data_IF_122741106655
#
_entry.id   IF_122741106655
#
_cell.length_a   1.000
_cell.length_b   1.000
_cell.length_c   1.000
_cell.angle_alpha   90.00
_cell.angle_beta   90.00
_cell.angle_gamma   90.00
#
_symmetry.space_group_name_H-M   'P 1'
#
loop_
_entity.id
_entity.type
_entity.pdbx_description
1 polymer ?
#
# COMPACT_ATOMS: atom_id res chain seq x y z
N UNK A 1 -8.47 48.36 -1.63
CA UNK A 1 -8.17 47.25 -0.21
C UNK A 1 -7.22 47.82 0.43
N UNK A 2 -7.75 47.91 2.04
CA UNK A 2 -7.02 48.03 3.32
C UNK A 2 -6.02 47.11 3.32
N UNK A 3 -5.05 46.86 4.26
CA UNK A 3 -3.78 45.92 4.76
C UNK A 3 -4.79 44.64 5.37
N UNK A 4 -5.98 45.51 6.58
CA UNK A 4 -6.54 45.22 7.58
C UNK A 4 -7.34 43.95 6.60
N UNK A 5 -8.04 44.16 5.35
CA UNK A 5 -9.05 43.55 4.33
C UNK A 5 -8.12 42.42 3.71
N UNK A 6 -7.01 43.11 3.34
CA UNK A 6 -6.14 41.53 2.77
C UNK A 6 -5.19 40.48 3.87
N UNK A 7 -5.16 41.29 5.08
CA UNK A 7 -4.76 40.28 5.87
C UNK A 7 -6.32 39.22 6.44
N UNK A 8 -7.46 39.81 6.54
CA UNK A 8 -8.03 38.32 6.72
C UNK A 8 -8.79 37.66 5.99
N UNK A 9 -8.32 38.13 4.50
CA UNK A 9 -8.90 37.09 3.31
C UNK A 9 -7.94 36.09 3.51
N UNK A 10 -6.37 36.47 3.71
CA UNK A 10 -5.40 35.49 3.68
C UNK A 10 -5.46 34.44 5.25
N UNK A 11 -5.64 35.37 6.24
CA UNK A 11 -6.58 34.31 7.60
C UNK A 11 -7.90 33.50 6.45
N UNK A 12 -8.29 33.68 5.84
CA UNK A 12 -9.37 32.69 5.61
C UNK A 12 -9.00 31.62 4.57
N UNK A 13 -8.48 32.13 3.94
CA UNK A 13 -7.46 30.90 2.81
C UNK A 13 -6.68 30.28 3.43
N UNK A 14 -5.90 30.39 4.71
CA UNK A 14 -5.05 29.66 5.37
C UNK A 14 -6.03 28.91 5.95
N UNK A 15 -7.07 28.98 6.52
CA UNK A 15 -7.94 28.02 7.52
C UNK A 15 -8.27 27.09 6.57
N UNK A 16 -8.76 27.34 5.39
CA UNK A 16 -9.54 26.58 4.17
C UNK A 16 -8.41 25.51 3.85
N UNK A 17 -7.14 26.08 3.94
CA UNK A 17 -6.02 25.36 3.46
C UNK A 17 -5.90 24.13 4.51
N UNK A 18 -5.63 24.65 5.82
CA UNK A 18 -4.96 23.71 7.07
C UNK A 18 -6.35 22.86 6.89
N UNK A 19 -7.72 22.82 6.85
CA UNK A 19 -8.85 22.08 6.54
C UNK A 19 -8.81 21.11 5.79
N UNK A 20 -8.04 21.55 4.02
CA UNK A 20 -7.92 20.69 3.08
C UNK A 20 -6.52 19.67 3.52
N UNK A 21 -5.92 20.02 4.09
CA UNK A 21 -4.35 19.37 4.23
C UNK A 21 -4.72 18.23 5.46
N UNK A 22 -5.51 18.64 6.57
CA UNK A 22 -6.35 17.76 7.31
C UNK A 22 -6.97 16.38 6.62
N UNK A 23 -7.94 17.15 5.93
CA UNK A 23 -8.60 15.63 4.71
C UNK A 23 -7.67 14.59 3.75
N UNK A 24 -6.82 15.55 3.01
CA UNK A 24 -5.82 15.24 2.38
C UNK A 24 -4.53 14.23 3.69
N UNK A 25 -4.51 14.13 4.72
CA UNK A 25 -4.31 13.12 5.54
C UNK A 25 -4.50 12.01 5.87
N UNK A 26 -5.76 12.51 6.02
CA UNK A 26 -6.89 11.54 6.69
C UNK A 26 -7.07 10.42 5.65
N UNK A 27 -6.92 10.76 4.13
CA UNK A 27 -6.99 9.94 3.26
C UNK A 27 -5.61 8.92 2.65
N UNK A 28 -4.54 10.03 3.02
CA UNK A 28 -3.05 9.23 2.28
C UNK A 28 -3.18 8.25 3.86
N UNK A 29 -3.28 8.57 5.50
CA UNK A 29 -3.55 7.54 6.17
C UNK A 29 -3.93 5.94 6.01
N UNK A 30 -5.57 6.28 5.40
CA UNK A 30 -6.04 5.52 5.15
C UNK A 30 -5.56 4.59 3.66
N UNK A 31 -4.94 4.89 2.50
CA UNK A 31 -4.52 4.62 1.75
C UNK A 31 -3.92 3.79 2.20
N UNK A 32 -2.06 4.13 2.98
CA UNK A 32 -1.24 3.59 3.37
C UNK A 32 -1.40 2.29 4.27
N UNK A 33 -3.19 2.12 5.19
CA UNK A 33 -3.55 1.16 5.60
C UNK A 33 -3.32 -0.23 4.90
N UNK A 34 -4.37 0.17 2.99
CA UNK A 34 -4.76 -0.43 2.32
C UNK A 34 -3.74 -0.85 1.44
N UNK A 35 -2.50 -0.10 1.09
CA UNK A 35 -1.23 -0.68 0.35
C UNK A 35 -0.93 -1.51 1.63
N UNK A 36 -0.57 -1.54 2.62
CA UNK A 36 0.26 -2.31 3.55
C UNK A 36 -0.56 -3.82 3.52
N UNK A 37 -1.54 -3.75 3.76
CA UNK A 37 -3.02 -4.73 3.48
C UNK A 37 -2.31 -5.46 1.89
N UNK A 38 -2.47 -5.30 1.50
CA UNK A 38 -2.29 -5.72 0.16
C UNK A 38 -1.10 -6.27 -0.13
N UNK A 39 0.68 -5.94 0.23
CA UNK A 39 1.50 -6.08 0.64
C UNK A 39 1.92 -7.16 1.35
N UNK A 40 1.23 -7.23 2.30
CA UNK A 40 0.78 -8.80 3.29
C UNK A 40 0.19 -9.64 2.45
N UNK A 41 -0.91 -9.58 1.67
CA UNK A 41 -1.42 -10.08 1.00
C UNK A 41 -0.62 -11.13 -0.69
N UNK A 42 0.06 -10.57 -0.63
CA UNK A 42 0.90 -10.70 -2.45
C UNK A 42 2.65 -11.56 -1.76
N UNK A 43 2.84 -11.24 -0.13
CA UNK A 43 3.88 -11.87 0.45
C UNK A 43 3.58 -13.03 0.45
N UNK A 44 2.24 -13.01 1.31
CA UNK A 44 1.41 -14.99 0.88
C UNK A 44 1.23 -15.64 -0.06
N UNK A 45 0.75 -14.77 -1.01
CA UNK A 45 0.75 -15.44 -2.14
C UNK A 45 2.14 -16.03 -2.74
N UNK A 46 2.86 -15.03 -2.76
CA UNK A 46 4.46 -15.51 -3.35
C UNK A 46 5.07 -16.54 -2.47
N UNK A 47 5.11 -16.74 -1.25
CA UNK A 47 5.33 -17.74 -0.48
C UNK A 47 4.82 -19.19 -0.42
N UNK A 48 3.20 -18.87 -0.62
CA UNK A 48 2.50 -20.28 -1.40
C UNK A 48 2.87 -20.30 -2.62
N UNK A 49 3.18 -20.04 -3.66
CA UNK A 49 3.58 -20.50 -5.01
C UNK A 49 4.88 -20.93 -5.30
N UNK A 50 5.89 -20.30 -4.12
CA UNK A 50 7.04 -20.95 -4.05
C UNK A 50 7.12 -22.72 -3.07
N UNK A 51 6.11 -22.73 -2.10
CA UNK A 51 6.33 -24.02 -1.36
C UNK A 51 5.48 -25.05 -2.31
N UNK A 52 4.40 -24.88 -3.27
CA UNK A 52 3.98 -25.18 -4.38
C UNK A 52 5.16 -26.20 -5.60
N UNK A 53 6.06 -24.85 -6.40
CA UNK A 53 6.64 -25.10 -6.97
C UNK A 53 8.10 -25.97 -6.03
N UNK A 54 8.27 -26.04 -4.72
CA UNK A 54 9.05 -26.96 -4.23
C UNK A 54 8.79 -28.36 -3.63
N UNK A 55 7.72 -27.91 -3.58
CA UNK A 55 6.95 -29.79 -3.87
C UNK A 55 6.78 -30.39 -5.13
N UNK A 56 6.45 -29.43 -6.55
CA UNK A 56 6.55 -30.73 -7.62
C UNK A 56 8.10 -31.07 -7.93
N UNK A 57 9.01 -30.34 -7.36
CA UNK A 57 10.41 -30.31 -7.36
C UNK A 57 11.43 -31.66 -6.43
N UNK A 58 10.16 -31.72 -5.24
CA UNK A 58 10.66 -32.89 -4.78
C UNK A 58 10.04 -33.93 -5.27
N UNK A 59 8.57 -34.19 -5.89
CA UNK A 59 8.15 -35.20 -6.03
C UNK A 59 8.94 -35.82 -7.28
N UNK A 60 9.73 -34.94 -8.48
CA UNK A 60 10.68 -35.03 -9.52
C UNK A 60 11.96 -36.30 -8.97
N UNK A 61 12.41 -35.36 -8.21
CA UNK A 61 13.62 -36.20 -7.61
C UNK A 61 13.08 -37.69 -6.84
N UNK A 62 12.02 -37.86 -6.30
CA UNK A 62 11.83 -39.14 -6.10
C UNK A 62 11.20 -40.01 -6.71
N UNK A 63 10.96 -39.54 -8.25
CA UNK A 63 10.78 -40.74 -8.81
C UNK A 63 12.16 -41.66 -9.43
N UNK A 64 10.90 -42.81 -9.59
CA UNK A 64 12.03 -44.40 -9.16
C UNK A 64 12.61 -44.11 -11.06
N UNK A 65 13.70 -44.73 -11.45
CA UNK A 65 14.81 -44.66 -12.16
C UNK A 65 13.99 -45.09 -13.37
N UNK A 66 13.62 -44.91 -14.77
CA UNK A 66 13.55 -45.49 -16.17
C UNK A 66 14.14 -46.76 -16.59
N UNK A 67 13.49 -48.14 -15.89
CA UNK A 67 14.12 -48.77 -16.18
C UNK A 67 13.96 -49.57 -18.12
N UNK A 68 15.29 -49.25 -18.30
CA UNK A 68 15.62 -49.39 -20.06
C UNK A 68 15.97 -50.82 -20.22
#
# INVERSE_FOLDING_TARGET
MSLEERVTELESRLAFQDDAIEAMNDVLVTQQRVVERLQLQMAALLKRQEEMVGQFESFEEEAPPPHY
#
